data_IF_193689646781
#
_entry.id   IF_193689646781
#
_cell.length_a   1.000
_cell.length_b   1.000
_cell.length_c   1.000
_cell.angle_alpha   90.00
_cell.angle_beta   90.00
_cell.angle_gamma   90.00
#
_symmetry.space_group_name_H-M   'P 1'
#
loop_
_entity.id
_entity.type
_entity.pdbx_description
1 polymer ?
#
# COMPACT_ATOMS: atom_id res chain seq x y z
N UNK A 1 -7.16 -31.31 5.53
CA UNK A 1 -7.17 -29.42 5.86
C UNK A 1 -7.92 -29.39 4.09
N UNK A 2 -8.82 -28.79 4.14
CA UNK A 2 -8.78 -27.39 2.70
C UNK A 2 -8.56 -26.31 3.48
N UNK A 3 -7.29 -25.88 2.96
CA UNK A 3 -7.05 -24.50 3.05
C UNK A 3 -8.08 -23.44 2.32
N UNK A 4 -9.14 -23.18 3.31
CA UNK A 4 -10.14 -22.13 2.58
C UNK A 4 -9.19 -20.93 2.27
N UNK A 5 -9.53 -20.73 1.03
CA UNK A 5 -8.64 -19.64 0.37
C UNK A 5 -9.08 -18.22 0.87
N UNK A 6 -8.68 -17.11 1.31
CA UNK A 6 -9.54 -16.23 1.49
C UNK A 6 -9.98 -15.31 0.11
N UNK A 7 -10.91 -14.69 0.53
CA UNK A 7 -11.81 -14.46 -0.67
C UNK A 7 -11.53 -13.02 -1.15
N UNK A 8 -11.46 -12.51 -2.36
CA UNK A 8 -11.55 -11.31 -2.89
C UNK A 8 -11.90 -10.12 -2.02
N UNK A 9 -13.46 -9.97 -1.34
CA UNK A 9 -13.73 -8.81 -0.07
C UNK A 9 -13.16 -9.15 0.91
N UNK A 10 -12.48 -10.06 1.29
CA UNK A 10 -11.57 -10.27 2.73
C UNK A 10 -10.22 -9.59 2.06
N UNK A 11 -9.79 -9.84 1.19
CA UNK A 11 -8.27 -9.39 0.71
C UNK A 11 -8.19 -7.85 0.39
N UNK A 12 -9.30 -7.47 -0.12
CA UNK A 12 -9.60 -6.53 -0.86
C UNK A 12 -9.95 -5.38 0.61
N UNK A 13 -10.77 -5.71 2.11
CA UNK A 13 -10.62 -5.20 2.74
C UNK A 13 -9.12 -4.90 4.09
N UNK A 14 -8.66 -6.09 3.74
CA UNK A 14 -7.48 -5.79 4.26
C UNK A 14 -6.42 -4.93 3.27
N UNK A 15 -6.36 -4.49 2.33
CA UNK A 15 -6.05 -3.68 1.14
C UNK A 15 -6.62 -1.96 1.64
N UNK A 16 -7.56 -1.99 2.01
CA UNK A 16 -7.71 -0.63 2.47
C UNK A 16 -7.88 -0.43 3.94
N UNK A 17 -7.39 -1.41 4.74
CA UNK A 17 -6.58 -1.03 5.85
C UNK A 17 -5.29 -0.74 5.74
N UNK A 18 -4.39 -1.76 5.19
CA UNK A 18 -3.00 -1.20 4.55
C UNK A 18 -2.22 -0.42 4.13
N UNK A 19 -3.24 0.24 2.79
CA UNK A 19 -3.05 0.85 2.43
C UNK A 19 -3.21 2.81 3.43
N UNK A 20 -4.15 2.20 3.84
CA UNK A 20 -4.44 3.66 5.20
C UNK A 20 -3.58 3.92 5.73
N UNK A 21 -3.19 2.61 6.72
CA UNK A 21 -1.52 2.61 7.56
C UNK A 21 -0.30 3.32 6.57
N UNK A 22 -0.40 2.89 5.57
CA UNK A 22 1.32 2.95 4.49
C UNK A 22 1.25 4.50 4.21
N UNK A 23 -0.17 5.08 3.86
CA UNK A 23 -0.36 6.73 4.01
C UNK A 23 -0.18 7.57 5.24
N UNK A 24 -0.16 7.01 6.33
CA UNK A 24 -0.22 7.65 7.52
C UNK A 24 1.38 7.09 7.71
N UNK A 25 2.01 6.43 7.71
CA UNK A 25 3.63 5.62 7.98
C UNK A 25 4.46 7.03 7.23
N UNK A 26 4.41 6.64 6.10
CA UNK A 26 4.88 7.41 4.92
C UNK A 26 4.88 8.81 5.38
N UNK A 27 3.89 9.64 5.77
CA UNK A 27 3.67 11.18 5.99
C UNK A 27 4.33 11.06 7.21
N UNK A 28 4.67 10.38 8.16
CA UNK A 28 5.62 10.48 9.20
C UNK A 28 6.96 10.04 8.87
N UNK A 29 7.15 8.82 8.20
CA UNK A 29 8.77 8.78 7.42
C UNK A 29 9.62 9.62 7.08
N UNK A 30 7.96 10.59 5.98
CA UNK A 30 8.87 11.66 5.26
C UNK A 30 9.30 13.14 6.22
N UNK A 31 8.36 12.97 7.39
CA UNK A 31 8.90 14.09 8.57
C UNK A 31 10.30 14.05 9.32
N UNK A 32 10.91 12.62 9.14
CA UNK A 32 12.26 12.19 9.71
C UNK A 32 13.51 12.47 8.60
N UNK A 33 13.31 13.19 8.13
CA UNK A 33 14.49 13.69 7.11
C UNK A 33 14.75 15.14 6.51
N UNK A 34 15.15 15.42 5.94
CA UNK A 34 15.56 16.60 5.35
C UNK A 34 16.17 17.00 4.02
N UNK A 35 16.24 15.36 3.53
CA UNK A 35 16.90 15.00 2.12
C UNK A 35 15.61 15.49 1.09
N UNK A 36 16.11 16.51 0.12
CA UNK A 36 14.82 16.93 -0.70
C UNK A 36 14.29 15.37 -1.54
N UNK A 37 15.27 14.67 -2.16
CA UNK A 37 15.18 13.91 -2.57
C UNK A 37 14.38 12.61 -1.85
N UNK A 38 14.62 12.30 -0.53
CA UNK A 38 14.18 11.23 0.18
C UNK A 38 12.72 11.91 0.59
N UNK A 39 12.80 13.04 0.62
CA UNK A 39 11.44 13.68 0.85
C UNK A 39 10.35 13.89 -0.73
N UNK A 40 10.69 13.62 -1.72
CA UNK A 40 10.15 13.37 -2.55
C UNK A 40 9.38 12.24 -3.20
N UNK A 41 10.73 11.52 -2.75
CA UNK A 41 10.42 9.85 -3.35
C UNK A 41 9.26 9.67 -1.89
N UNK A 42 9.52 9.61 -0.64
CA UNK A 42 8.60 9.35 0.08
C UNK A 42 6.66 9.77 -0.12
N UNK A 43 6.84 11.25 -0.63
CA UNK A 43 5.75 11.75 -0.57
C UNK A 43 4.72 11.27 -1.82
N UNK A 44 5.92 10.73 -2.90
CA UNK A 44 5.19 10.46 -3.88
C UNK A 44 4.44 9.25 -3.48
N UNK A 45 5.22 8.29 -2.76
CA UNK A 45 4.46 6.73 -2.29
C UNK A 45 2.77 7.30 -1.12
N UNK A 46 3.26 8.05 -0.37
CA UNK A 46 2.06 9.06 0.21
C UNK A 46 1.00 9.01 -0.44
N UNK A 47 1.13 10.09 -1.57
CA UNK A 47 0.14 10.11 -1.91
C UNK A 47 -0.61 9.40 -2.81
N UNK A 48 -0.03 8.07 -3.44
CA UNK A 48 -0.20 7.43 -4.35
C UNK A 48 -0.88 6.42 -3.33
N UNK A 49 -0.82 5.94 -1.56
CA UNK A 49 -1.48 5.27 -0.80
C UNK A 49 -2.91 6.07 -0.50
N UNK A 50 -3.15 6.64 -0.37
CA UNK A 50 -4.16 7.77 -0.30
C UNK A 50 -4.88 7.67 -1.77
N UNK A 51 -4.43 7.31 -2.74
CA UNK A 51 -4.96 7.67 -4.13
C UNK A 51 -5.88 6.13 -3.88
N UNK A 52 -5.11 4.60 -3.41
CA UNK A 52 -5.47 3.81 -3.60
C UNK A 52 -6.70 3.60 -2.72
N UNK A 53 -6.14 3.78 -1.83
CA UNK A 53 -7.25 3.32 -0.28
C UNK A 53 -8.74 4.10 -0.80
N UNK A 54 -8.49 5.51 -1.63
CA UNK A 54 -10.00 5.81 -1.82
C UNK A 54 -10.65 5.08 -2.97
N UNK A 55 -9.63 4.60 -4.02
CA UNK A 55 -10.06 3.65 -5.39
C UNK A 55 -10.50 2.32 -4.47
N UNK A 56 -9.65 1.66 -3.57
CA UNK A 56 -10.55 -0.15 -2.80
C UNK A 56 -11.73 0.63 -2.13
N UNK A 57 -11.20 1.54 -1.69
CA UNK A 57 -13.17 1.80 -0.74
C UNK A 57 -14.05 2.15 -1.62
N UNK A 58 -13.94 2.75 -2.78
CA UNK A 58 -14.94 2.65 -4.06
C UNK A 58 -15.28 1.75 -4.12
N UNK A 59 -14.39 1.31 -4.80
CA UNK A 59 -14.51 -0.41 -5.32
C UNK A 59 -15.24 -1.29 -4.15
N UNK A 60 -15.11 -1.43 -3.13
CA UNK A 60 -15.47 -2.16 -2.30
C UNK A 60 -17.37 -1.34 -1.53
N UNK A 61 -17.27 -0.54 -1.94
CA UNK A 61 -18.52 -0.24 -2.30
C UNK A 61 -19.52 -0.54 -3.04
N UNK A 62 -18.83 -0.43 -4.37
CA UNK A 62 -19.75 -0.93 -5.59
C UNK A 62 -20.25 -2.48 -5.54
N UNK A 63 -19.11 -3.61 -4.46
CA UNK A 63 -18.99 -4.79 -4.60
C UNK A 63 -19.98 -5.38 -3.91
N UNK A 64 -19.89 -4.16 -2.72
CA UNK A 64 -20.81 -4.67 -1.32
C UNK A 64 -22.11 -3.76 -0.79
N UNK A 65 -22.03 -2.72 -1.23
CA UNK A 65 -23.05 -1.70 -1.18
C UNK A 65 -22.50 -1.08 -0.03
N UNK A 66 -21.22 -0.85 0.87
CA UNK A 66 -21.13 -0.17 2.03
C UNK A 66 -19.43 0.17 1.57
N UNK A 67 -19.44 1.09 2.07
CA UNK A 67 -17.59 1.14 2.60
C UNK A 67 -17.15 0.42 3.77
N UNK A 68 -15.66 0.12 3.81
CA UNK A 68 -15.42 -0.95 5.01
C UNK A 68 -15.09 0.01 5.80
N UNK A 69 -15.04 -0.14 7.02
CA UNK A 69 -14.72 0.89 8.38
C UNK A 69 -14.07 -0.46 8.88
N UNK A 70 -12.68 0.72 9.83
CA UNK A 70 -12.00 0.09 10.71
C UNK A 70 -11.77 0.25 11.48
N UNK A 71 -11.26 0.32 12.59
CA UNK A 71 -9.78 1.13 13.71
C UNK A 71 -8.71 1.23 13.60
N UNK A 72 -8.17 2.38 12.92
CA UNK A 72 -6.98 2.92 11.91
C UNK A 72 -5.48 2.19 13.52
N UNK A 73 -4.71 1.72 12.61
CA UNK A 73 -3.81 1.72 13.52
C UNK A 73 -2.40 2.21 13.14
N UNK A 74 -1.57 2.07 13.86
CA UNK A 74 -0.53 2.99 13.61
C UNK A 74 1.28 2.22 13.17
N UNK A 75 1.46 2.20 12.03
CA UNK A 75 3.09 1.25 11.91
C UNK A 75 4.32 2.34 13.03
N UNK A 76 4.80 1.44 13.69
CA UNK A 76 5.94 1.93 14.44
C UNK A 76 7.20 1.02 13.71
N UNK A 77 8.26 1.94 14.02
CA UNK A 77 9.79 1.85 13.17
C UNK A 77 10.03 2.97 14.46
N UNK A 78 11.91 2.39 14.37
CA UNK A 78 12.83 2.66 15.78
C UNK A 78 13.83 4.02 15.16
N UNK A 79 13.68 4.18 13.65
CA UNK A 79 14.44 4.79 13.26
C UNK A 79 14.47 4.97 11.42
N UNK A 80 14.78 6.15 11.03
CA UNK A 80 14.14 6.79 9.55
C UNK A 80 14.96 5.52 8.16
N UNK A 81 15.87 4.49 9.01
CA UNK A 81 16.81 3.56 8.46
C UNK A 81 15.91 2.47 8.45
N UNK A 82 15.24 1.71 9.31
CA UNK A 82 14.62 1.19 9.78
C UNK A 82 12.84 0.90 8.72
N UNK A 83 12.72 2.23 9.09
CA UNK A 83 10.78 2.91 8.12
C UNK A 83 11.63 2.42 6.77
N UNK A 84 12.40 2.86 6.69
CA UNK A 84 12.55 3.22 5.06
C UNK A 84 12.71 1.46 4.80
N UNK A 85 13.41 0.31 4.95
CA UNK A 85 13.68 -1.20 5.03
C UNK A 85 12.30 -1.38 5.14
N UNK A 86 11.19 -0.85 6.15
CA UNK A 86 10.14 -1.60 6.26
C UNK A 86 9.02 -1.43 5.38
N UNK A 87 9.05 -0.02 4.96
CA UNK A 87 8.04 0.96 3.82
C UNK A 87 8.71 -0.15 2.06
N UNK A 88 9.83 -0.41 2.23
CA UNK A 88 10.29 -1.24 0.84
C UNK A 88 9.88 -2.60 0.96
N UNK A 89 10.03 -3.30 2.13
CA UNK A 89 9.38 -4.93 2.17
C UNK A 89 7.73 -4.63 2.15
N UNK A 90 6.99 -4.13 2.93
CA UNK A 90 5.82 -3.70 2.36
C UNK A 90 5.25 -3.58 1.45
N UNK A 91 5.51 -3.05 0.50
CA UNK A 91 5.63 -2.57 -1.27
C UNK A 91 5.68 -3.83 -1.84
N UNK A 92 6.60 -4.72 -1.95
CA UNK A 92 7.10 -5.58 -2.22
C UNK A 92 5.60 -6.65 -2.07
N UNK A 93 4.78 -6.97 -0.38
CA UNK A 93 4.03 -7.51 -0.28
C UNK A 93 2.90 -7.29 -0.89
N UNK A 94 2.34 -5.85 -0.88
CA UNK A 94 1.68 -5.49 -1.19
C UNK A 94 1.30 -5.29 -2.98
N UNK A 95 2.16 -5.04 -3.37
CA UNK A 95 2.66 -5.54 -5.13
C UNK A 95 2.58 -7.09 -5.44
N UNK A 96 2.73 -8.18 -4.54
CA UNK A 96 2.47 -9.55 -4.91
C UNK A 96 0.80 -10.29 -4.42
N UNK A 97 0.38 -9.08 -3.41
CA UNK A 97 -0.81 -9.45 -2.81
C UNK A 97 -1.32 -8.98 -4.40
N UNK A 98 -1.28 -7.17 -4.68
CA UNK A 98 -2.60 -7.19 -6.02
C UNK A 98 -2.13 -8.07 -7.06
N UNK A 99 -1.04 -8.56 -7.48
CA UNK A 99 -1.16 -9.15 -8.40
C UNK A 99 -1.67 -11.02 -8.13
N UNK A 100 -1.96 -11.31 -7.00
CA UNK A 100 -2.87 -12.35 -6.62
C UNK A 100 -4.21 -12.47 -6.90
N UNK A 101 -4.60 -10.74 -6.50
CA UNK A 101 -6.14 -10.56 -6.67
C UNK A 101 -6.43 -9.97 -7.66
N UNK A 102 -5.28 -10.04 -9.04
CA UNK A 102 -5.78 -9.46 -9.96
C UNK A 102 -6.31 -10.92 -11.05
N UNK A 103 -6.02 -12.01 -10.85
CA UNK A 103 -6.47 -13.63 -10.34
C UNK A 103 -7.68 -14.24 -10.12
N UNK A 104 -7.80 -13.29 -9.24
CA UNK A 104 -9.07 -13.59 -8.73
C UNK A 104 -10.46 -12.05 -8.95
N UNK A 105 -10.07 -11.42 -9.87
CA UNK A 105 -11.16 -10.04 -10.12
C UNK A 105 -12.57 -10.50 -10.59
N UNK A 106 -13.60 -10.03 -9.99
CA UNK A 106 -14.97 -10.03 -10.19
C UNK A 106 -15.51 -9.18 -11.20
N UNK A 107 -14.91 -7.94 -11.63
CA UNK A 107 -15.41 -6.52 -12.47
C UNK A 107 -14.03 -6.21 -13.19
N UNK A 108 -14.46 -6.16 -14.47
CA UNK A 108 -13.33 -5.16 -15.32
C UNK A 108 -13.15 -3.85 -14.58
N UNK A 109 -13.73 -3.45 -13.44
CA UNK A 109 -12.63 -2.04 -12.68
C UNK A 109 -12.54 -2.44 -11.78
N UNK A 110 -12.68 -3.69 -11.44
CA UNK A 110 -11.17 -4.32 -10.32
C UNK A 110 -9.91 -4.46 -11.07
N UNK A 111 -10.26 -4.81 -12.25
CA UNK A 111 -8.92 -4.82 -12.82
C UNK A 111 -8.05 -3.34 -12.79
N UNK A 112 -8.91 -2.57 -13.52
CA UNK A 112 -8.03 -0.96 -13.62
C UNK A 112 -7.17 -0.73 -12.10
N UNK A 113 -7.77 -0.92 -10.89
CA UNK A 113 -7.94 -0.62 -9.65
C UNK A 113 -6.87 -1.17 -9.13
N UNK A 114 -6.72 -2.64 -9.52
CA UNK A 114 -5.33 -3.03 -8.70
C UNK A 114 -4.42 -3.44 -9.58
N UNK A 115 -4.34 -3.08 -10.98
CA UNK A 115 -3.50 -2.84 -11.72
C UNK A 115 -2.64 -1.59 -11.62
N UNK A 116 -3.53 -0.56 -11.38
CA UNK A 116 -2.58 0.81 -11.34
C UNK A 116 -1.77 0.37 -9.65
N UNK A 117 -2.75 0.12 -8.48
CA UNK A 117 -1.94 0.16 -7.77
C UNK A 117 -0.55 -1.17 -7.50
N UNK A 118 -0.59 -2.32 -8.06
CA UNK A 118 0.36 -3.09 -7.79
C UNK A 118 1.24 -2.65 -9.05
N UNK A 119 1.11 -1.65 -10.09
CA UNK A 119 2.70 -1.37 -10.75
C UNK A 119 3.23 0.06 -9.71
N UNK A 120 2.71 0.69 -9.28
CA UNK A 120 3.11 1.71 -8.19
C UNK A 120 3.45 1.29 -7.10
N UNK A 121 3.43 0.28 -6.72
CA UNK A 121 3.67 -0.46 -5.55
C UNK A 121 5.12 -0.94 -5.67
N UNK A 122 5.51 -1.77 -7.08
CA UNK A 122 6.90 -2.06 -7.50
C UNK A 122 7.75 -0.57 -7.75
N UNK A 123 6.91 0.64 -8.24
CA UNK A 123 7.72 1.95 -8.07
C UNK A 123 8.29 2.17 -6.64
N UNK A 124 7.20 2.55 -5.88
CA UNK A 124 7.48 2.74 -4.59
C UNK A 124 8.65 1.67 -3.64
N UNK A 125 8.50 0.64 -3.91
CA UNK A 125 9.82 -0.65 -3.66
C UNK A 125 10.87 -0.06 -4.32
N UNK A 126 11.18 0.35 -5.47
CA UNK A 126 12.17 0.87 -6.19
C UNK A 126 13.01 2.45 -5.79
N UNK A 127 11.88 3.17 -5.59
CA UNK A 127 12.26 4.40 -4.65
C UNK A 127 12.66 4.41 -3.32
N UNK A 128 12.00 3.59 -2.02
CA UNK A 128 12.41 3.10 -1.23
C UNK A 128 14.39 2.27 -1.11
N UNK A 129 14.17 1.60 -1.67
CA UNK A 129 15.47 0.71 -2.40
C UNK A 129 16.57 1.87 -2.59
N UNK A 130 16.29 2.23 -3.39
CA UNK A 130 16.89 3.81 -4.08
C UNK A 130 17.38 4.59 -2.47
N UNK A 131 16.64 5.01 -1.83
CA UNK A 131 16.62 6.32 -0.64
C UNK A 131 18.04 4.94 0.87
N UNK A 132 17.53 3.68 0.71
CA UNK A 132 17.96 2.67 1.25
C UNK A 132 19.99 2.40 0.98
N UNK A 133 19.66 2.54 -0.44
CA UNK A 133 21.16 2.16 -1.11
C UNK A 133 21.78 3.50 -0.98
N UNK A 134 21.45 4.87 -0.35
CA UNK A 134 22.09 6.01 -0.33
C UNK A 134 22.49 6.26 1.20
N UNK A 135 22.04 5.71 2.55
CA UNK A 135 22.27 5.34 3.47
C UNK A 135 23.29 5.11 3.51
N UNK A 136 24.08 3.44 2.80
CA UNK A 136 25.15 3.28 3.10
C UNK A 136 25.97 4.00 2.88
#
# INVERSE_FOLDING_TARGET
MQNQQESFIQRLQRSIEEEWKDHDFYNRLKGDTSNRLFRDYIKHAEDDEWKHYQMFQHLHLQLTGKYHHFEPETISYRSFESGVVRAQQDEFKAGEMYREMLFMIPTPLAYHVLFTAMTDEMEHATRFGTIYGRLK
#
